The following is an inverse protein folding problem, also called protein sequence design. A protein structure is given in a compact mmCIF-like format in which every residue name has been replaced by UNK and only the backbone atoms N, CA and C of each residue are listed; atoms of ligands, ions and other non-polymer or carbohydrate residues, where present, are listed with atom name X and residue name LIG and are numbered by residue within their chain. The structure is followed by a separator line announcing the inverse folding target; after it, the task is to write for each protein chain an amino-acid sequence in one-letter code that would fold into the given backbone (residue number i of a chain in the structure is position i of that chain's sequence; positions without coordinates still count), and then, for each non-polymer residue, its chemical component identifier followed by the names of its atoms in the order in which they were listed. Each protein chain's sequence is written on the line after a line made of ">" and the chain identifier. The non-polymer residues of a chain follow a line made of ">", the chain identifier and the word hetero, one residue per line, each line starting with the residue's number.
data_IF_739057053161
#
_entry.id   IF_739057053161
#
_cell.length_a   1.000
_cell.length_b   1.000
_cell.length_c   1.000
_cell.angle_alpha   90.00
_cell.angle_beta   90.00
_cell.angle_gamma   90.00
#
_symmetry.space_group_name_H-M   'P 1'
#
loop_
_entity.id
_entity.type
_entity.pdbx_description
1 polymer ?
#
# COMPACT_ATOMS: atom_id res chain seq x y z
N UNK A 1 -0.16 7.49 23.72
CA UNK A 1 0.40 8.18 22.93
C UNK A 1 0.79 8.15 21.38
N UNK A 2 0.20 8.64 20.74
CA UNK A 2 0.10 8.59 19.10
C UNK A 2 1.93 8.62 18.66
N UNK A 3 1.98 7.47 17.85
CA UNK A 3 3.67 7.55 17.38
C UNK A 3 3.11 8.28 15.70
N UNK A 4 4.42 9.67 15.57
CA UNK A 4 4.34 10.38 14.41
C UNK A 4 5.33 9.61 13.53
N UNK A 5 5.98 8.77 13.52
CA UNK A 5 6.82 8.40 12.96
C UNK A 5 7.56 6.87 12.72
N UNK A 6 6.36 6.64 12.04
CA UNK A 6 6.20 5.10 11.29
C UNK A 6 7.37 4.56 10.45
N UNK A 7 8.33 3.53 10.92
CA UNK A 7 9.77 3.12 9.97
C UNK A 7 9.15 2.17 8.43
N UNK A 8 8.97 2.69 7.60
CA UNK A 8 8.44 2.01 6.41
C UNK A 8 9.74 0.98 5.75
N UNK A 9 8.79 -0.28 5.48
CA UNK A 9 9.51 -1.25 5.13
C UNK A 9 9.62 -1.26 3.45
N UNK A 10 10.58 -1.39 2.41
CA UNK A 10 10.15 -1.62 0.97
C UNK A 10 10.09 -2.89 0.24
N UNK A 11 9.20 -3.18 -0.59
CA UNK A 11 9.60 -4.40 -1.23
C UNK A 11 9.87 -3.68 -2.60
N UNK A 12 10.40 -4.38 -3.21
CA UNK A 12 11.09 -4.01 -4.77
C UNK A 12 10.49 -5.17 -5.37
N UNK A 13 10.35 -5.20 -6.76
CA UNK A 13 9.45 -6.25 -7.88
C UNK A 13 10.00 -5.67 -9.08
N UNK A 14 10.71 -6.43 -10.07
CA UNK A 14 10.74 -5.68 -11.39
C UNK A 14 9.58 -5.29 -12.01
N UNK A 15 8.97 -6.03 -11.99
CA UNK A 15 7.48 -6.05 -12.46
C UNK A 15 6.77 -4.98 -12.16
N UNK A 16 6.50 -4.68 -10.89
CA UNK A 16 5.44 -3.64 -10.01
C UNK A 16 6.28 -2.69 -9.33
N UNK A 17 7.43 -2.88 -8.94
CA UNK A 17 7.71 -1.91 -8.66
C UNK A 17 8.11 -1.42 -7.18
N UNK A 18 8.03 -0.90 -6.64
CA UNK A 18 8.56 -0.63 -5.14
C UNK A 18 6.99 -0.30 -4.09
N UNK A 19 6.68 -1.35 -3.02
CA UNK A 19 5.52 -1.16 -2.06
C UNK A 19 5.98 -0.89 -1.22
N UNK A 20 5.34 0.70 -0.30
CA UNK A 20 6.18 0.98 0.88
C UNK A 20 4.99 -0.11 2.04
N UNK A 21 5.44 -0.19 3.24
CA UNK A 21 4.41 -0.50 4.00
C UNK A 21 4.74 -0.05 5.47
N UNK A 22 4.03 -0.81 6.32
CA UNK A 22 4.50 -0.29 7.68
C UNK A 22 3.55 -1.03 8.89
N UNK A 23 4.28 -1.26 9.86
CA UNK A 23 3.31 -2.47 11.02
C UNK A 23 3.42 -1.10 11.77
N UNK A 24 1.88 -1.32 12.11
CA UNK A 24 0.91 -0.34 13.35
C UNK A 24 -0.19 -1.37 13.96
N UNK A 25 0.58 -1.38 15.17
CA UNK A 25 -0.38 -2.31 16.44
C UNK A 25 -0.11 -3.44 15.87
N UNK A 26 0.76 -4.45 15.48
CA UNK A 26 0.65 -5.83 14.76
C UNK A 26 0.12 -6.26 13.67
N UNK A 27 -0.67 -5.02 13.15
CA UNK A 27 -1.28 -5.03 11.48
C UNK A 27 -0.23 -3.91 10.96
N UNK A 28 -0.08 -5.06 9.35
CA UNK A 28 0.18 -4.52 8.27
C UNK A 28 -0.43 -3.51 7.54
N UNK A 29 0.31 -2.19 6.95
CA UNK A 29 -0.41 -1.56 6.67
C UNK A 29 0.19 -0.97 5.13
N UNK A 30 0.06 -1.22 4.03
CA UNK A 30 0.88 -0.88 2.93
C UNK A 30 0.08 0.26 2.12
N UNK A 31 1.32 1.15 1.55
CA UNK A 31 1.01 2.35 1.28
C UNK A 31 0.45 2.22 -0.18
N UNK A 32 -1.41 3.13 -0.05
CA UNK A 32 -1.98 2.63 -1.00
C UNK A 32 -1.92 3.31 -2.61
N UNK A 33 -1.17 4.30 -2.18
CA UNK A 33 -0.82 5.26 -3.85
C UNK A 33 0.14 4.05 -4.75
N UNK A 34 1.36 3.51 -3.48
CA UNK A 34 2.11 2.10 -4.38
C UNK A 34 1.23 1.12 -4.82
N UNK A 35 0.40 1.01 -4.18
CA UNK A 35 -0.52 -0.45 -4.65
C UNK A 35 -1.13 -0.19 -5.42
N UNK A 36 -2.24 0.98 -5.72
CA UNK A 36 -2.74 1.57 -6.66
C UNK A 36 -2.01 1.77 -8.07
N UNK A 37 -0.61 2.31 -7.66
CA UNK A 37 0.17 2.34 -8.78
C UNK A 37 0.66 1.28 -9.60
N UNK A 38 0.94 0.20 -9.24
CA UNK A 38 1.40 -1.05 -9.78
C UNK A 38 0.20 -1.86 -9.71
N UNK A 39 -0.69 -1.26 -9.82
CA UNK A 39 -2.09 -2.01 -10.39
C UNK A 39 -2.82 -1.38 -11.05
N UNK A 40 -1.90 -0.37 -12.12
CA UNK A 40 -2.26 0.45 -13.32
C UNK A 40 -3.41 1.12 -13.16
N UNK A 41 -3.55 1.96 -11.90
CA UNK A 41 -4.94 2.98 -11.69
C UNK A 41 -4.00 3.86 -12.37
N UNK A 42 -4.91 4.73 -13.37
CA UNK A 42 -4.08 6.11 -14.18
C UNK A 42 -4.33 7.34 -12.39
N UNK A 43 -5.30 6.97 -11.85
CA UNK A 43 -5.11 7.83 -10.55
C UNK A 43 -5.25 7.33 -9.43
N UNK A 44 -3.47 7.00 -8.67
CA UNK A 44 -3.83 6.29 -7.39
C UNK A 44 -4.87 7.09 -6.61
N UNK A 45 -4.80 8.18 -6.39
CA UNK A 45 -5.60 8.58 -5.20
C UNK A 45 -7.08 8.57 -5.23
N UNK A 46 -7.46 8.84 -6.39
CA UNK A 46 -9.26 8.28 -6.51
C UNK A 46 -8.96 7.28 -6.35
N UNK A 47 -8.62 6.01 -6.90
CA UNK A 47 -8.78 4.48 -7.03
C UNK A 47 -8.62 4.61 -5.55
N UNK A 48 -8.52 5.00 -4.41
CA UNK A 48 -8.34 5.18 -2.86
C UNK A 48 -9.50 5.57 -2.07
N UNK A 49 -10.25 6.89 -3.13
CA UNK A 49 -11.17 7.51 -2.43
C UNK A 49 -12.41 6.55 -3.14
N UNK A 50 -12.12 5.90 -3.89
CA UNK A 50 -13.20 5.24 -4.70
C UNK A 50 -13.20 3.48 -3.71
N UNK A 51 -12.35 2.97 -4.12
CA UNK A 51 -12.33 1.63 -3.93
C UNK A 51 -12.26 1.10 -2.17
N UNK A 52 -11.62 2.05 -1.61
CA UNK A 52 -11.06 1.73 -0.17
C UNK A 52 -11.51 2.14 1.11
N UNK A 53 -11.77 1.16 2.38
CA UNK A 53 -12.92 1.62 2.98
C UNK A 53 -12.07 1.67 4.21
N UNK A 54 -11.15 1.26 4.47
CA UNK A 54 -9.86 1.84 5.14
C UNK A 54 -9.22 2.19 5.40
N UNK A 55 -8.63 3.62 4.78
CA UNK A 55 -7.60 4.14 4.34
C UNK A 55 -7.33 5.29 5.40
N UNK A 56 -6.03 5.53 5.83
CA UNK A 56 -5.99 6.19 7.12
C UNK A 56 -4.50 6.81 6.53
N UNK A 57 -4.22 8.12 7.66
CA UNK A 57 -2.76 8.32 7.07
C UNK A 57 -2.04 8.12 8.16
N UNK A 58 -0.82 8.22 8.26
CA UNK A 58 0.13 7.90 8.89
C UNK A 58 1.12 8.97 8.95
N UNK A 59 2.27 9.23 10.03
CA UNK A 59 3.18 9.83 9.81
C UNK A 59 4.71 9.16 9.69
N UNK A 60 5.31 9.43 9.00
CA UNK A 60 6.38 7.65 8.61
C UNK A 60 7.59 9.47 8.08
N UNK A 61 8.59 8.14 8.79
CA UNK A 61 10.15 8.92 9.00
C UNK A 61 10.66 8.97 7.38
N UNK A 62 10.97 9.97 6.85
CA UNK A 62 11.67 9.67 5.68
C UNK A 62 12.69 10.72 5.90
N UNK A 63 13.78 10.80 4.26
CA UNK A 63 14.66 11.41 4.51
C UNK A 63 14.37 12.74 4.45
N UNK A 64 13.16 13.75 4.23
CA UNK A 64 12.92 14.86 4.39
C UNK A 64 11.84 15.01 5.79
N UNK A 65 12.53 14.35 6.79
CA UNK A 65 11.68 14.36 7.90
C UNK A 65 10.32 13.49 7.93
N UNK A 66 9.23 13.89 8.90
CA UNK A 66 7.98 13.00 9.07
C UNK A 66 7.20 13.52 8.42
N UNK A 67 6.66 12.55 7.34
CA UNK A 67 5.44 12.87 6.20
C UNK A 67 4.19 12.33 6.49
N UNK A 68 3.23 13.17 6.03
CA UNK A 68 1.99 12.21 5.97
C UNK A 68 2.17 11.24 4.56
N UNK A 69 1.28 9.78 5.46
CA UNK A 69 1.34 9.23 3.64
C UNK A 69 -0.08 8.42 4.12
N UNK A 70 -0.82 7.98 2.72
CA UNK A 70 -1.76 7.49 3.05
C UNK A 70 -1.17 5.61 3.23
N UNK A 71 -2.06 4.82 3.92
CA UNK A 71 -1.85 3.30 4.13
C UNK A 71 -3.30 2.95 4.07
N UNK A 72 -3.46 1.46 3.57
CA UNK A 72 -4.90 0.79 3.08
C UNK A 72 -4.06 -0.51 4.22
N UNK A 73 -5.41 -1.54 4.74
CA UNK A 73 -5.09 -2.68 5.34
C UNK A 73 -5.31 -3.62 4.28
N UNK A 74 -5.20 -5.23 4.41
CA UNK A 74 -5.02 -5.83 3.76
C UNK A 74 -6.22 -6.10 2.89
N UNK A 75 -7.46 -5.76 3.55
CA UNK A 75 -8.45 -5.93 2.69
C UNK A 75 -9.03 -4.90 1.45
N UNK A 76 -8.30 -3.89 2.21
CA UNK A 76 -8.60 -2.62 0.91
C UNK A 76 -7.31 -2.82 -0.48
N UNK A 77 -6.42 -3.55 -0.06
CA UNK A 77 -5.60 -3.95 -1.07
C UNK A 77 -6.18 -5.30 -2.40
N UNK A 78 -7.11 -6.09 -1.60
CA UNK A 78 -7.74 -6.67 -1.98
C UNK A 78 -8.97 -6.22 -3.19
N UNK A 79 -9.36 -5.06 -2.41
CA UNK A 79 -10.27 -4.54 -2.99
C UNK A 79 -9.79 -3.78 -4.48
N UNK A 80 -8.43 -3.07 -4.43
CA UNK A 80 -7.76 -2.80 -5.67
C UNK A 80 -7.38 -3.76 -6.77
N UNK A 81 -7.33 -4.78 -6.30
CA UNK A 81 -7.00 -6.04 -6.65
C UNK A 81 -8.21 -6.46 -8.26
N UNK A 82 -8.78 -6.55 -6.85
CA UNK A 82 -10.50 -7.09 -7.64
C UNK A 82 -11.12 -6.29 -8.82
N UNK A 83 -10.79 -4.62 -8.73
CA UNK A 83 -11.57 -3.98 -9.62
C UNK A 83 -9.84 -2.95 -10.88
N UNK A 84 -9.14 -3.79 -10.32
CA UNK A 84 -7.61 -3.29 -11.35
C UNK A 84 -8.41 -4.02 -12.84
N UNK A 85 -7.93 -3.74 -13.74
CA UNK A 85 -8.12 -4.06 -14.98
C UNK A 85 -6.84 -4.63 -15.68
N UNK A 86 -5.44 -4.37 -14.50
CA UNK A 86 -4.24 -5.33 -15.31
C UNK A 86 -4.43 -6.69 -15.21
N UNK A 87 -3.79 -7.40 -16.44
CA UNK A 87 -3.75 -8.62 -16.63
C UNK A 87 -3.45 -9.08 -15.52
N UNK A 88 -2.18 -9.01 -15.07
CA UNK A 88 -1.13 -9.27 -14.33
C UNK A 88 -1.64 -9.04 -12.88
N UNK A 89 -2.78 -8.64 -12.32
CA UNK A 89 -3.47 -8.13 -10.67
C UNK A 89 -3.00 -9.49 -9.97
N UNK A 90 -3.22 -10.87 -10.59
CA UNK A 90 -3.44 -12.15 -9.69
C UNK A 90 -1.42 -12.65 -9.13
N UNK A 91 -1.46 -11.97 -10.42
CA UNK A 91 0.32 -11.97 -9.89
C UNK A 91 0.97 -10.50 -8.73
N UNK A 92 0.33 -9.92 -8.75
CA UNK A 92 0.89 -9.06 -7.92
C UNK A 92 -0.05 -9.39 -6.33
N UNK A 93 -0.94 -10.10 -6.40
CA UNK A 93 -1.73 -10.37 -5.08
C UNK A 93 -0.73 -11.35 -4.38
N UNK A 94 -0.91 -12.30 -5.56
CA UNK A 94 0.73 -13.37 -5.34
C UNK A 94 1.67 -12.86 -4.23
N UNK A 95 2.56 -12.36 -5.11
CA UNK A 95 3.91 -12.08 -4.42
C UNK A 95 3.35 -10.67 -3.79
N UNK A 96 2.81 -9.68 -3.40
CA UNK A 96 2.60 -8.75 -2.28
C UNK A 96 2.14 -9.70 -0.86
N UNK A 97 1.57 -10.52 -1.15
CA UNK A 97 1.36 -11.14 0.21
C UNK A 97 2.03 -12.03 0.54
N UNK A 98 2.91 -13.10 -0.34
CA UNK A 98 4.21 -13.88 0.12
C UNK A 98 4.66 -13.43 0.72
N UNK A 99 5.34 -12.19 -0.05
CA UNK A 99 6.85 -11.08 0.45
C UNK A 99 6.51 -10.43 1.62
N UNK A 100 5.11 -10.16 2.19
CA UNK A 100 5.13 -9.54 2.94
C UNK A 100 4.69 -10.36 4.47
N UNK A 101 5.01 -11.86 4.54
CA UNK A 101 4.62 -12.23 5.33
C UNK A 101 3.33 -13.13 5.76
N UNK A 102 2.12 -12.82 4.88
CA UNK A 102 0.52 -13.25 4.87
C UNK A 102 0.50 -14.12 4.55
#
# INVERSE_FOLDING_TARGET
>A
MEKADYKITEFHNSEFGSIRMIEDGGRLLFSGIDVAFALGYAKPRNAINVHCKGALKRGVLTSGGVQPMIFIPEGDVYRLITKSRLKSAQNFEKWVFDTSGY
#
